data_IF_863551001647
#
_entry.id   IF_863551001647
#
_cell.length_a   1.000
_cell.length_b   1.000
_cell.length_c   1.000
_cell.angle_alpha   90.00
_cell.angle_beta   90.00
_cell.angle_gamma   90.00
#
_symmetry.space_group_name_H-M   'P 1'
#
loop_
_entity.id
_entity.type
_entity.pdbx_description
1 polymer ?
#
# COMPACT_ATOMS: atom_id res chain seq x y z
N UNK A 1 -49.67 -12.71 94.81
CA UNK A 1 -50.11 -12.60 93.94
C UNK A 1 -49.60 -11.16 93.41
N UNK A 2 -48.72 -11.18 92.63
CA UNK A 2 -47.91 -12.11 90.99
C UNK A 2 -46.85 -11.37 91.18
N UNK A 3 -46.04 -12.35 90.03
CA UNK A 3 -44.67 -12.16 89.33
C UNK A 3 -44.96 -10.96 88.04
N UNK A 4 -43.95 -10.52 87.72
CA UNK A 4 -43.75 -10.31 86.33
C UNK A 4 -43.49 -10.97 85.43
N UNK A 5 -44.09 -11.00 84.21
CA UNK A 5 -44.15 -12.23 83.32
C UNK A 5 -42.79 -11.92 82.60
N UNK A 6 -42.10 -12.88 82.18
CA UNK A 6 -40.79 -13.24 81.40
C UNK A 6 -41.41 -12.99 79.87
N UNK A 7 -40.91 -12.21 78.98
CA UNK A 7 -41.49 -11.82 77.42
C UNK A 7 -40.17 -13.02 76.74
N UNK A 8 -40.53 -13.49 75.97
CA UNK A 8 -40.25 -14.54 75.34
C UNK A 8 -38.94 -14.28 74.16
N UNK A 9 -37.89 -14.67 73.77
CA UNK A 9 -36.35 -14.29 73.52
C UNK A 9 -36.22 -13.83 72.00
N UNK A 10 -37.56 -14.47 71.44
CA UNK A 10 -37.59 -14.77 70.18
C UNK A 10 -38.43 -13.39 69.30
N UNK A 11 -38.87 -12.18 70.05
CA UNK A 11 -39.34 -11.29 69.67
C UNK A 11 -38.33 -9.80 69.77
N UNK A 12 -37.00 -10.31 70.36
CA UNK A 12 -36.16 -9.07 69.99
C UNK A 12 -35.63 -9.11 68.71
N UNK A 13 -35.27 -7.78 67.71
CA UNK A 13 -34.95 -7.46 66.94
C UNK A 13 -33.45 -7.85 66.84
N UNK A 14 -32.63 -8.65 65.49
CA UNK A 14 -31.23 -9.47 65.40
C UNK A 14 -30.56 -8.31 65.67
N UNK A 15 -29.90 -8.44 66.48
CA UNK A 15 -28.62 -7.07 67.67
C UNK A 15 -27.85 -7.33 66.51
N UNK A 16 -27.56 -6.67 65.25
CA UNK A 16 -26.49 -6.69 64.57
C UNK A 16 -25.15 -6.33 65.36
N UNK A 17 -24.07 -6.97 65.34
CA UNK A 17 -23.30 -6.92 66.42
C UNK A 17 -21.60 -5.81 65.54
N UNK A 18 -21.34 -4.97 66.20
CA UNK A 18 -20.31 -4.41 65.67
C UNK A 18 -19.60 -4.52 64.49
N UNK A 19 -19.42 -6.04 64.78
CA UNK A 19 -18.26 -7.17 63.89
C UNK A 19 -19.02 -7.42 62.64
N UNK A 20 -20.50 -7.82 62.47
CA UNK A 20 -21.05 -7.75 61.44
C UNK A 20 -21.29 -6.59 60.31
N UNK A 21 -21.16 -5.86 61.29
CA UNK A 21 -21.05 -3.98 60.46
C UNK A 21 -19.75 -3.99 59.77
N UNK A 22 -18.81 -4.48 60.88
CA UNK A 22 -17.56 -4.11 60.09
C UNK A 22 -17.04 -5.15 58.79
N UNK A 23 -17.49 -6.39 58.91
CA UNK A 23 -17.02 -7.51 57.79
C UNK A 23 -17.84 -7.00 57.10
N UNK A 24 -19.12 -6.56 56.95
CA UNK A 24 -20.16 -5.92 55.45
C UNK A 24 -19.98 -5.16 55.07
N UNK A 25 -18.67 -3.62 55.57
CA UNK A 25 -18.36 -3.05 55.08
C UNK A 25 -17.17 -2.85 54.48
N UNK A 26 -16.02 -4.51 55.00
CA UNK A 26 -14.94 -4.29 54.10
C UNK A 26 -15.60 -5.43 52.81
N UNK A 27 -16.21 -6.02 52.86
CA UNK A 27 -16.94 -7.11 51.95
C UNK A 27 -17.48 -6.60 50.76
N UNK A 28 -18.66 -4.98 51.02
CA UNK A 28 -18.93 -3.96 50.43
C UNK A 28 -17.19 -3.08 49.73
N UNK A 29 -16.61 -2.63 50.76
CA UNK A 29 -15.59 -2.42 49.93
C UNK A 29 -14.29 -3.00 48.60
N UNK A 30 -14.16 -4.40 49.14
CA UNK A 30 -13.80 -5.20 48.06
C UNK A 30 -14.55 -5.44 47.31
N UNK A 31 -15.69 -5.48 46.75
CA UNK A 31 -16.46 -5.33 46.11
C UNK A 31 -16.11 -4.33 45.11
N UNK A 32 -16.22 -2.62 45.46
CA UNK A 32 -16.03 -1.79 44.90
C UNK A 32 -14.80 -2.09 44.24
N UNK A 33 -13.87 -1.84 44.99
CA UNK A 33 -12.25 -1.88 44.74
C UNK A 33 -12.04 -2.88 43.38
N UNK A 34 -12.82 -4.39 43.95
CA UNK A 34 -13.01 -5.24 42.24
C UNK A 34 -13.52 -4.32 41.12
N UNK A 35 -14.44 -4.17 41.49
CA UNK A 35 -15.72 -3.12 39.96
C UNK A 35 -14.58 -1.97 39.68
N UNK A 36 -13.71 -1.22 40.32
CA UNK A 36 -13.44 -0.38 40.11
C UNK A 36 -11.86 -0.58 38.61
N UNK A 37 -11.58 -1.84 39.52
CA UNK A 37 -9.74 -2.70 38.96
C UNK A 37 -10.36 -2.92 37.50
N UNK A 38 -10.81 -4.07 37.41
CA UNK A 38 -11.83 -4.12 36.37
C UNK A 38 -12.42 -3.53 35.41
N UNK A 39 -13.17 -2.26 35.87
CA UNK A 39 -14.06 -1.93 34.98
C UNK A 39 -12.98 -0.69 34.29
N UNK A 40 -11.86 -0.13 35.26
CA UNK A 40 -11.01 0.90 34.42
C UNK A 40 -9.88 0.13 33.25
N UNK A 41 -10.19 0.36 32.10
CA UNK A 41 -9.60 -0.03 30.99
C UNK A 41 -8.63 0.87 30.70
N UNK A 42 -7.42 1.08 30.76
CA UNK A 42 -6.44 1.89 30.13
C UNK A 42 -6.17 1.68 28.63
N UNK A 43 -6.77 2.56 27.71
CA UNK A 43 -6.22 2.52 26.42
C UNK A 43 -5.48 3.41 26.70
N UNK A 44 -4.67 2.89 26.00
CA UNK A 44 -3.16 3.36 24.96
C UNK A 44 -3.09 4.16 23.61
N UNK A 45 -4.11 4.89 23.46
CA UNK A 45 -3.85 5.69 22.76
C UNK A 45 -2.49 5.47 21.63
N UNK A 46 -2.54 4.53 20.83
CA UNK A 46 -2.06 4.86 19.29
C UNK A 46 -1.28 5.95 19.27
N UNK A 47 -0.07 6.44 19.57
CA UNK A 47 0.04 8.14 18.82
C UNK A 47 -0.07 8.02 17.05
N UNK A 48 -0.71 8.80 16.40
CA UNK A 48 -0.76 8.69 15.34
C UNK A 48 0.09 8.75 14.40
N UNK A 49 0.54 7.66 14.25
CA UNK A 49 1.98 8.00 13.02
C UNK A 49 1.15 8.84 11.83
N UNK A 50 1.19 10.02 11.63
CA UNK A 50 0.63 10.90 10.70
C UNK A 50 1.27 12.16 10.58
N UNK A 51 2.24 12.25 10.21
CA UNK A 51 3.00 12.85 9.51
C UNK A 51 3.14 12.43 7.72
N UNK A 52 2.02 12.72 7.22
CA UNK A 52 1.64 12.30 5.93
C UNK A 52 2.73 13.27 5.32
N UNK A 53 3.82 12.85 5.00
CA UNK A 53 5.42 13.41 3.72
C UNK A 53 3.96 13.48 2.62
N UNK A 54 3.54 14.54 2.36
CA UNK A 54 3.29 14.48 0.81
C UNK A 54 4.25 14.42 -0.40
N UNK A 55 4.39 13.23 -0.70
CA UNK A 55 4.98 12.91 -2.11
C UNK A 55 4.46 13.75 -3.80
N UNK A 56 5.14 14.95 -3.75
CA UNK A 56 4.97 15.74 -5.02
C UNK A 56 5.68 15.44 -6.01
N UNK A 57 4.78 14.87 -7.49
CA UNK A 57 5.56 14.40 -8.71
C UNK A 57 5.28 15.46 -9.66
N UNK A 58 5.75 15.86 -10.41
CA UNK A 58 5.82 17.13 -11.70
C UNK A 58 5.06 16.25 -12.69
N UNK A 59 4.11 16.54 -13.34
CA UNK A 59 3.44 15.82 -13.92
C UNK A 59 4.25 16.06 -15.39
N UNK A 60 4.26 15.43 -16.29
CA UNK A 60 4.78 14.94 -17.15
C UNK A 60 3.87 15.62 -18.67
N UNK A 61 2.65 15.16 -18.50
CA UNK A 61 1.58 15.33 -19.48
C UNK A 61 0.48 15.59 -18.58
N UNK A 62 -0.39 17.14 -19.79
CA UNK A 62 -1.85 17.08 -19.59
C UNK A 62 -2.70 16.90 -19.79
N UNK A 63 -3.49 16.11 -18.88
CA UNK A 63 -4.86 15.58 -19.20
C UNK A 63 -6.09 16.47 -18.72
N UNK A 64 -7.14 16.69 -19.49
CA UNK A 64 -8.03 17.44 -19.54
C UNK A 64 -8.82 17.10 -18.37
N UNK A 65 -9.57 15.77 -17.88
CA UNK A 65 -9.84 14.99 -17.25
C UNK A 65 -9.06 14.64 -15.99
N UNK A 66 -9.14 14.85 -14.54
CA UNK A 66 -8.43 14.80 -13.09
C UNK A 66 -8.72 12.80 -12.85
N UNK A 67 -7.36 12.35 -12.62
CA UNK A 67 -8.33 10.84 -11.80
C UNK A 67 -9.11 10.97 -11.34
N UNK A 68 -9.55 9.74 -11.01
CA UNK A 68 -10.50 8.96 -9.91
C UNK A 68 -9.48 9.26 -8.62
N UNK A 69 -8.69 8.76 -8.58
CA UNK A 69 -7.87 8.32 -7.57
C UNK A 69 -6.14 8.99 -7.65
N UNK A 70 -5.72 9.92 -7.01
CA UNK A 70 -4.49 10.38 -7.17
C UNK A 70 -3.63 9.66 -5.70
N UNK A 71 -2.84 8.85 -6.90
CA UNK A 71 -1.37 8.78 -5.66
C UNK A 71 -0.62 9.96 -5.36
N UNK A 72 -0.51 10.90 -6.15
CA UNK A 72 1.05 12.03 -6.02
C UNK A 72 -0.15 13.16 -6.34
N UNK A 73 0.27 14.29 -5.70
CA UNK A 73 -0.06 15.81 -5.97
C UNK A 73 0.95 16.24 -6.70
N UNK A 74 0.57 17.01 -7.71
CA UNK A 74 1.02 17.46 -8.94
C UNK A 74 0.27 18.67 -9.27
N UNK A 75 1.31 19.70 -10.16
CA UNK A 75 0.66 20.59 -10.90
C UNK A 75 -0.09 20.98 -12.02
N UNK A 76 -0.25 20.09 -12.53
CA UNK A 76 -1.30 19.05 -13.67
C UNK A 76 -1.92 18.22 -13.50
N UNK A 77 -3.28 18.03 -13.58
CA UNK A 77 -3.78 16.24 -13.97
C UNK A 77 -3.51 15.74 -14.68
N UNK A 78 -2.57 14.43 -14.31
CA UNK A 78 -2.00 13.31 -15.36
C UNK A 78 -2.89 11.88 -14.61
N UNK A 79 -3.05 10.99 -16.10
CA UNK A 79 -4.07 10.14 -15.99
C UNK A 79 -2.52 8.84 -16.68
N UNK A 80 -1.78 8.24 -15.72
CA UNK A 80 -0.54 7.38 -15.51
C UNK A 80 -1.38 5.92 -16.40
N UNK A 81 -1.18 4.80 -17.84
CA UNK A 81 -1.18 3.56 -18.04
C UNK A 81 -0.95 3.29 -17.43
N UNK A 82 -0.65 2.81 -15.97
CA UNK A 82 0.21 1.98 -15.26
C UNK A 82 -0.88 1.08 -14.59
N UNK A 83 -0.42 -0.36 -14.70
CA UNK A 83 -0.99 -1.20 -14.30
C UNK A 83 -0.47 -2.26 -12.71
N UNK A 84 0.41 -1.08 -12.21
CA UNK A 84 0.99 -1.79 -11.15
C UNK A 84 -0.05 -1.74 -9.65
N UNK A 85 0.15 -2.95 -9.01
CA UNK A 85 -0.68 -2.73 -7.53
C UNK A 85 -0.42 -2.12 -6.59
N UNK A 86 0.91 -1.48 -6.81
CA UNK A 86 1.70 -0.74 -5.71
C UNK A 86 2.10 0.58 -6.13
N UNK A 87 2.03 1.88 -5.71
CA UNK A 87 2.60 3.26 -5.83
C UNK A 87 3.63 2.91 -5.96
N UNK A 88 3.77 3.95 -7.28
CA UNK A 88 5.58 4.21 -7.73
C UNK A 88 5.81 5.32 -8.81
N UNK A 89 6.41 6.16 -8.20
CA UNK A 89 7.26 6.97 -9.16
C UNK A 89 6.99 6.88 -10.76
N UNK A 90 6.77 7.74 -11.61
CA UNK A 90 7.02 7.24 -12.94
C UNK A 90 8.06 7.23 -13.41
N UNK A 91 8.66 6.11 -13.99
CA UNK A 91 10.15 6.32 -14.70
C UNK A 91 10.24 6.17 -16.02
N UNK A 92 10.85 6.24 -16.53
CA UNK A 92 11.03 6.55 -18.32
C UNK A 92 12.41 5.91 -18.49
N UNK A 93 12.33 4.96 -19.41
CA UNK A 93 13.47 4.48 -20.00
C UNK A 93 14.08 5.00 -21.14
N UNK A 94 13.15 5.77 -21.34
CA UNK A 94 14.03 6.94 -22.68
C UNK A 94 14.76 8.03 -22.03
N UNK A 95 15.97 7.80 -22.57
CA UNK A 95 16.63 9.01 -22.54
C UNK A 95 16.38 10.86 -23.55
N UNK A 96 15.80 11.65 -22.84
CA UNK A 96 15.33 12.63 -23.68
C UNK A 96 16.13 12.85 -24.67
N UNK A 97 15.43 13.55 -25.82
CA UNK A 97 16.63 13.67 -27.08
C UNK A 97 17.51 15.23 -26.69
N UNK A 98 18.06 15.28 -25.53
CA UNK A 98 18.56 16.73 -26.04
C UNK A 98 19.52 17.32 -27.21
N UNK A 99 18.34 18.02 -28.04
CA UNK A 99 18.67 18.58 -29.32
C UNK A 99 19.66 19.55 -29.14
N UNK A 100 20.65 19.20 -28.79
CA UNK A 100 21.86 19.92 -29.17
C UNK A 100 23.00 20.02 -30.16
N UNK A 101 22.77 20.00 -31.57
CA UNK A 101 23.70 19.67 -32.56
C UNK A 101 24.93 20.00 -33.00
N UNK A 102 25.43 21.05 -31.41
CA UNK A 102 26.64 20.94 -31.27
C UNK A 102 27.32 21.09 -29.59
N UNK A 103 28.79 20.75 -30.00
CA UNK A 103 29.00 20.54 -28.66
C UNK A 103 29.73 21.81 -28.49
N UNK A 104 28.86 22.51 -27.52
CA UNK A 104 29.13 23.68 -26.71
C UNK A 104 30.42 22.94 -25.34
N UNK A 105 31.52 23.58 -24.97
CA UNK A 105 32.17 23.19 -24.21
C UNK A 105 31.70 24.27 -23.24
N UNK A 106 31.09 23.46 -22.43
CA UNK A 106 30.56 24.25 -20.92
C UNK A 106 31.89 24.55 -20.03
N UNK A 107 32.03 25.66 -20.25
CA UNK A 107 33.21 26.00 -18.63
C UNK A 107 32.02 25.58 -17.56
N UNK A 108 32.76 24.56 -16.42
CA UNK A 108 31.65 25.07 -15.50
C UNK A 108 31.58 26.50 -14.78
N UNK A 109 30.53 26.97 -14.20
CA UNK A 109 30.40 28.07 -13.25
C UNK A 109 31.55 28.00 -12.80
N UNK A 110 32.37 28.98 -12.72
CA UNK A 110 33.30 28.94 -11.32
C UNK A 110 32.42 28.34 -9.82
N UNK A 111 33.36 27.73 -9.22
CA UNK A 111 32.58 27.21 -8.16
C UNK A 111 32.79 28.22 -7.29
N UNK A 112 31.86 28.67 -6.47
CA UNK A 112 31.87 29.82 -5.89
C UNK A 112 33.36 30.03 -4.72
N UNK A 113 34.31 31.17 -4.97
CA UNK A 113 34.76 31.10 -4.01
C UNK A 113 34.79 31.30 -2.36
N UNK A 114 35.32 30.53 -1.90
CA UNK A 114 34.73 30.82 -0.04
C UNK A 114 35.86 31.87 0.18
N UNK A 115 35.16 33.11 0.19
CA UNK A 115 35.62 34.45 0.40
C UNK A 115 35.96 34.18 1.68
N UNK A 116 37.16 33.80 1.68
CA UNK A 116 37.99 34.39 3.48
C UNK A 116 37.46 35.91 3.82
N UNK A 117 37.33 36.45 4.68
CA UNK A 117 36.86 37.52 5.00
C UNK A 117 38.08 38.46 4.98
N UNK A 118 37.94 39.39 4.33
CA UNK A 118 38.76 40.53 4.30
C UNK A 118 38.83 41.71 5.11
N UNK A 119 39.90 42.13 5.72
CA UNK A 119 40.46 42.38 7.32
C UNK A 119 40.11 43.50 6.51
N UNK A 120 39.20 44.36 7.51
CA UNK A 120 38.87 46.25 7.55
C UNK A 120 40.10 47.17 7.24
N UNK A 121 40.14 47.39 6.15
CA UNK A 121 41.18 48.54 5.87
C UNK A 121 40.03 49.76 5.14
N UNK A 122 40.64 50.90 5.94
CA UNK A 122 39.72 52.02 5.85
C UNK A 122 39.79 52.46 4.42
N UNK A 123 38.19 53.53 4.39
CA UNK A 123 38.15 53.97 3.23
C UNK A 123 38.67 55.33 3.09
N UNK A 124 39.13 56.12 1.88
CA UNK A 124 39.51 57.06 1.47
C UNK A 124 38.96 57.29 0.13
N UNK A 125 38.21 58.19 0.14
CA UNK A 125 37.41 58.51 -1.30
C UNK A 125 38.05 59.51 -2.21
N UNK A 126 38.04 59.64 -3.60
CA UNK A 126 38.64 60.77 -4.01
C UNK A 126 38.05 60.36 -5.65
N UNK A 127 36.90 60.91 -6.22
CA UNK A 127 36.51 61.74 -7.47
C UNK A 127 37.06 61.38 -8.93
N UNK A 128 36.26 61.02 -9.75
CA UNK A 128 36.44 60.97 -11.01
C UNK A 128 36.91 62.46 -11.53
N UNK A 129 37.65 62.43 -12.52
CA UNK A 129 37.12 63.05 -13.74
C UNK A 129 38.02 62.47 -15.23
N UNK A 130 38.09 62.66 -16.14
CA UNK A 130 39.00 61.93 -17.38
C UNK A 130 39.78 63.05 -17.96
N UNK A 131 40.44 61.94 -18.56
CA UNK A 131 41.62 62.81 -19.91
C UNK A 131 42.53 62.10 -20.47
N UNK A 132 41.81 62.46 -21.86
CA UNK A 132 42.03 62.27 -23.08
C UNK A 132 44.07 62.60 -23.54
N UNK A 133 44.35 61.42 -24.23
CA UNK A 133 44.76 61.05 -25.92
C UNK A 133 45.69 60.43 -26.12
N UNK A 134 45.69 59.92 -27.17
CA UNK A 134 46.23 59.02 -28.11
C UNK A 134 47.99 58.92 -28.18
N UNK A 135 48.59 57.70 -28.39
CA UNK A 135 49.47 57.85 -29.58
C UNK A 135 49.97 56.44 -29.47
N UNK A 136 50.32 55.26 -29.85
CA UNK A 136 51.25 53.97 -30.42
C UNK A 136 52.62 55.01 -30.83
N UNK A 137 54.32 53.81 -31.21
CA UNK A 137 53.78 52.46 -31.11
C UNK A 137 54.79 51.71 -29.76
N UNK A 138 55.10 50.03 -29.67
CA UNK A 138 56.16 49.46 -28.92
C UNK A 138 57.59 49.72 -29.94
N UNK A 139 58.36 48.75 -28.95
CA UNK A 139 58.50 47.64 -28.55
C UNK A 139 59.68 46.99 -27.28
N UNK A 140 59.39 46.40 -26.69
CA UNK A 140 60.55 45.45 -26.11
C UNK A 140 59.85 44.34 -25.40
N UNK A 141 60.39 43.13 -25.76
CA UNK A 141 59.76 41.78 -25.21
C UNK A 141 60.42 41.53 -23.99
N UNK A 142 59.53 40.47 -23.21
CA UNK A 142 60.09 40.10 -22.26
C UNK A 142 59.53 38.58 -22.24
N UNK A 143 60.69 37.54 -22.04
CA UNK A 143 60.58 36.06 -22.10
C UNK A 143 59.69 35.19 -21.47
N UNK A 144 58.70 34.83 -21.97
CA UNK A 144 58.00 33.71 -21.24
C UNK A 144 58.72 32.63 -19.88
N UNK A 145 58.62 32.61 -19.16
CA UNK A 145 58.60 31.46 -18.21
C UNK A 145 57.60 30.26 -18.82
N UNK A 146 58.18 29.02 -17.92
CA UNK A 146 57.23 27.87 -18.24
C UNK A 146 56.14 28.17 -16.97
N UNK A 147 55.20 27.87 -17.57
CA UNK A 147 54.09 27.56 -16.77
C UNK A 147 53.92 26.09 -16.08
N UNK A 148 53.67 25.92 -14.74
CA UNK A 148 53.48 24.68 -13.96
C UNK A 148 52.37 24.14 -14.33
N UNK A 149 52.43 22.61 -15.07
CA UNK A 149 51.65 21.91 -15.69
C UNK A 149 50.75 21.33 -14.14
N UNK A 150 49.68 22.06 -14.31
CA UNK A 150 48.03 21.71 -13.53
C UNK A 150 47.83 20.54 -13.41
N UNK A 151 47.67 19.94 -12.87
CA UNK A 151 47.43 18.15 -12.33
C UNK A 151 45.80 17.77 -12.76
N UNK A 152 45.48 17.48 -14.17
CA UNK A 152 44.09 17.69 -14.62
C UNK A 152 43.46 16.66 -13.34
N UNK A 153 42.51 16.78 -12.97
CA UNK A 153 41.90 15.96 -11.70
C UNK A 153 41.10 14.40 -12.89
N UNK A 154 41.86 13.34 -12.92
CA UNK A 154 41.31 11.95 -14.08
C UNK A 154 40.28 11.72 -13.49
N UNK A 155 39.42 11.89 -14.23
CA UNK A 155 37.91 11.50 -14.42
C UNK A 155 38.68 10.16 -15.08
N UNK A 156 38.33 9.38 -13.92
CA UNK A 156 38.14 7.85 -13.98
C UNK A 156 37.36 7.44 -14.59
N UNK A 157 37.54 7.11 -15.75
CA UNK A 157 36.88 6.24 -16.63
C UNK A 157 36.40 4.83 -16.57
N UNK A 158 37.22 4.36 -16.02
CA UNK A 158 36.68 2.82 -15.78
C UNK A 158 35.76 2.89 -14.45
N UNK A 159 35.52 3.91 -13.26
CA UNK A 159 34.58 4.00 -12.10
C UNK A 159 33.37 3.81 -13.01
N UNK A 160 33.29 5.05 -13.74
CA UNK A 160 32.38 5.39 -15.04
C UNK A 160 31.60 4.51 -15.47
N UNK A 161 32.52 3.61 -16.26
CA UNK A 161 32.41 2.41 -16.85
C UNK A 161 31.23 0.91 -15.86
N UNK A 162 31.87 1.05 -14.69
CA UNK A 162 31.87 -0.13 -13.84
C UNK A 162 30.56 0.35 -13.09
N UNK A 163 30.14 1.72 -13.08
CA UNK A 163 29.01 2.20 -12.61
C UNK A 163 27.34 1.70 -13.63
N UNK A 164 27.94 2.52 -14.88
CA UNK A 164 26.77 2.11 -15.88
C UNK A 164 26.57 1.00 -16.29
N UNK A 165 27.83 -0.52 -16.06
CA UNK A 165 27.24 -1.78 -16.44
C UNK A 165 26.85 -1.99 -14.89
N UNK A 166 27.04 -1.65 -13.61
CA UNK A 166 25.96 -2.20 -12.73
C UNK A 166 24.42 -1.86 -12.57
N UNK A 167 24.39 -0.13 -13.39
CA UNK A 167 22.85 0.30 -13.46
C UNK A 167 22.17 -0.53 -14.45
N UNK A 168 22.66 -0.71 -15.32
CA UNK A 168 22.35 -1.70 -16.84
C UNK A 168 21.75 -3.17 -16.31
N UNK A 169 22.64 -3.42 -15.05
CA UNK A 169 22.63 -5.00 -14.98
C UNK A 169 21.60 -5.14 -13.73
N UNK A 170 21.00 -4.11 -13.10
CA UNK A 170 19.94 -3.75 -12.27
C UNK A 170 18.50 -3.19 -12.47
N UNK A 171 19.05 -2.64 -13.85
CA UNK A 171 17.88 -2.46 -14.96
C UNK A 171 17.23 -3.68 -15.60
N UNK A 172 18.00 -4.21 -15.75
CA UNK A 172 17.65 -5.75 -16.92
C UNK A 172 17.33 -6.87 -15.95
N UNK A 173 17.51 -6.82 -14.30
CA UNK A 173 16.77 -7.64 -13.47
C UNK A 173 16.06 -7.20 -12.94
N UNK A 174 15.68 -6.04 -12.91
CA UNK A 174 14.32 -5.33 -12.70
C UNK A 174 13.60 -5.89 -14.19
N UNK A 175 13.39 -5.43 -15.10
CA UNK A 175 12.89 -6.00 -16.32
C UNK A 175 12.85 -7.59 -16.45
N UNK A 176 13.41 -8.07 -16.42
CA UNK A 176 13.40 -9.86 -15.62
C UNK A 176 12.35 -10.20 -15.29
N UNK A 177 12.54 -9.01 -14.12
CA UNK A 177 11.17 -9.87 -12.89
C UNK A 177 9.92 -9.56 -13.18
N UNK A 178 9.84 -8.03 -13.97
CA UNK A 178 8.65 -7.76 -14.47
C UNK A 178 7.84 -8.51 -15.11
N UNK A 179 8.31 -9.35 -16.42
CA UNK A 179 8.30 -9.60 -17.18
C UNK A 179 7.78 -11.33 -17.17
N UNK A 180 8.53 -11.61 -15.58
CA UNK A 180 7.91 -13.06 -14.54
C UNK A 180 6.71 -12.94 -14.05
N UNK A 181 6.11 -11.54 -14.10
CA UNK A 181 5.28 -11.26 -12.94
C UNK A 181 3.65 -11.71 -13.48
N UNK A 182 3.00 -12.87 -12.93
CA UNK A 182 1.80 -13.43 -13.63
C UNK A 182 0.83 -12.33 -14.08
N UNK A 183 0.08 -12.08 -14.98
CA UNK A 183 -0.76 -11.56 -15.51
C UNK A 183 -1.97 -11.96 -15.46
N UNK A 184 -2.49 -10.88 -14.00
CA UNK A 184 -3.76 -11.46 -13.31
C UNK A 184 -4.81 -10.42 -13.75
N UNK A 185 -6.10 -11.43 -14.21
CA UNK A 185 -7.54 -10.80 -14.31
C UNK A 185 -8.71 -10.80 -13.43
N UNK A 186 -8.88 -9.91 -12.97
CA UNK A 186 -10.19 -9.85 -11.95
C UNK A 186 -11.66 -9.95 -12.61
N UNK A 187 -12.52 -11.09 -12.60
CA UNK A 187 -13.93 -10.80 -13.02
C UNK A 187 -14.35 -10.65 -11.69
N UNK A 188 -15.33 -9.24 -11.40
CA UNK A 188 -15.80 -9.23 -10.57
C UNK A 188 -17.37 -9.57 -10.63
N UNK A 189 -18.77 -9.63 -9.74
CA UNK A 189 -19.82 -9.97 -9.89
C UNK A 189 -20.22 -9.01 -10.55
N UNK A 190 -20.48 -7.93 -10.85
CA UNK A 190 -20.86 -6.51 -11.74
C UNK A 190 -20.00 -6.67 -13.10
N UNK A 191 -19.20 -7.66 -13.71
CA UNK A 191 -19.03 -7.86 -14.87
C UNK A 191 -19.88 -7.83 -16.07
N UNK A 192 -19.80 -6.73 -16.94
CA UNK A 192 -20.82 -7.10 -17.54
C UNK A 192 -20.53 -8.23 -19.03
N UNK A 193 -21.88 -7.93 -19.91
CA UNK A 193 -21.99 -8.88 -20.84
C UNK A 193 -20.82 -8.74 -21.76
N UNK A 194 -20.28 -7.64 -21.96
CA UNK A 194 -19.24 -6.88 -23.02
C UNK A 194 -17.72 -7.66 -22.22
N UNK A 195 -17.80 -7.62 -20.91
CA UNK A 195 -16.53 -8.59 -20.67
C UNK A 195 -15.85 -9.69 -20.80
N UNK A 196 -13.96 -9.14 -21.17
CA UNK A 196 -13.16 -10.07 -21.92
C UNK A 196 -13.66 -11.60 -20.59
N UNK A 197 -14.35 -12.65 -20.92
CA UNK A 197 -14.76 -13.93 -19.83
C UNK A 197 -16.18 -13.84 -19.38
N UNK A 198 -17.00 -12.84 -20.01
CA UNK A 198 -18.06 -13.22 -19.32
C UNK A 198 -18.83 -14.51 -19.57
N UNK A 199 -18.64 -15.36 -21.13
CA UNK A 199 -18.95 -16.42 -21.32
C UNK A 199 -17.95 -17.50 -20.04
N UNK A 200 -16.73 -17.12 -20.11
CA UNK A 200 -16.28 -17.85 -18.46
C UNK A 200 -16.96 -17.92 -17.28
N UNK A 201 -17.30 -17.09 -16.78
CA UNK A 201 -17.84 -16.59 -15.56
C UNK A 201 -18.78 -17.70 -15.36
N UNK A 202 -19.91 -17.40 -16.54
CA UNK A 202 -20.65 -18.06 -16.59
C UNK A 202 -20.98 -19.77 -16.60
N UNK A 203 -19.97 -20.20 -17.44
CA UNK A 203 -19.72 -21.43 -17.04
C UNK A 203 -18.93 -22.18 -16.13
N UNK A 204 -18.10 -21.05 -15.42
CA UNK A 204 -17.93 -21.58 -13.79
C UNK A 204 -19.31 -21.68 -13.35
N UNK A 205 -20.02 -20.38 -13.02
CA UNK A 205 -20.98 -20.72 -12.24
C UNK A 205 -21.63 -22.16 -12.43
N UNK A 206 -22.49 -21.79 -13.67
CA UNK A 206 -22.91 -23.19 -13.81
C UNK A 206 -22.59 -25.07 -13.29
N UNK A 207 -21.08 -24.89 -13.27
CA UNK A 207 -20.59 -25.69 -12.76
C UNK A 207 -20.65 -25.85 -11.50
N UNK A 208 -20.01 -25.00 -10.76
CA UNK A 208 -19.51 -24.74 -9.57
C UNK A 208 -21.20 -25.26 -8.81
N UNK A 209 -22.37 -24.65 -9.06
CA UNK A 209 -23.66 -24.60 -8.67
C UNK A 209 -24.37 -26.17 -9.04
N UNK A 210 -23.93 -26.91 -9.88
CA UNK A 210 -24.49 -27.89 -10.52
C UNK A 210 -23.50 -28.89 -9.05
N UNK A 211 -22.03 -28.66 -9.51
CA UNK A 211 -21.46 -29.58 -7.75
C UNK A 211 -21.91 -29.55 -6.90
N UNK A 212 -22.09 -28.35 -6.31
CA UNK A 212 -22.15 -27.56 -5.13
C UNK A 212 -23.71 -28.23 -4.62
N UNK A 213 -24.69 -28.01 -5.44
CA UNK A 213 -26.57 -28.54 -4.96
C UNK A 213 -26.19 -30.20 -4.88
N UNK A 214 -25.11 -30.88 -5.77
CA UNK A 214 -25.23 -32.25 -5.28
C UNK A 214 -24.11 -32.29 -4.03
N UNK A 215 -23.53 -31.65 -3.60
CA UNK A 215 -22.54 -31.89 -2.85
C UNK A 215 -23.33 -30.51 -1.41
N UNK A 216 -24.51 -30.13 -1.39
CA UNK A 216 -24.72 -29.87 -0.11
C UNK A 216 -24.72 -30.41 1.14
N UNK A 217 -23.74 -29.77 1.91
CA UNK A 217 -23.36 -30.24 3.42
C UNK A 217 -24.79 -31.42 4.05
N UNK A 218 -24.64 -32.09 4.31
CA UNK A 218 -25.75 -32.94 5.23
C UNK A 218 -26.11 -32.05 6.79
N UNK A 219 -24.78 -31.78 7.20
CA UNK A 219 -25.39 -30.67 8.34
C UNK A 219 -25.86 -29.94 8.66
N UNK A 220 -25.73 -29.09 7.41
CA UNK A 220 -26.72 -27.63 6.96
C UNK A 220 -27.86 -28.00 6.45
N UNK A 221 -28.12 -29.25 5.88
CA UNK A 221 -29.12 -30.07 5.55
C UNK A 221 -30.37 -30.45 6.72
N UNK A 222 -29.89 -31.12 7.71
CA UNK A 222 -30.52 -31.63 8.72
C UNK A 222 -30.70 -30.46 9.65
N UNK A 223 -29.96 -29.57 9.85
CA UNK A 223 -29.96 -28.28 11.05
C UNK A 223 -30.86 -27.26 10.22
N UNK A 224 -30.74 -27.20 8.75
CA UNK A 224 -31.59 -26.02 8.05
C UNK A 224 -30.67 -24.76 7.94
N UNK A 225 -29.39 -24.66 7.96
CA UNK A 225 -28.42 -23.91 7.91
C UNK A 225 -28.51 -22.99 6.79
N UNK A 226 -28.43 -21.75 6.88
CA UNK A 226 -28.36 -20.96 5.76
C UNK A 226 -27.53 -19.50 5.39
N UNK A 227 -27.32 -19.32 4.56
CA UNK A 227 -26.39 -18.05 4.91
C UNK A 227 -25.37 -17.84 3.54
N UNK A 228 -25.08 -16.42 3.69
CA UNK A 228 -23.94 -16.35 2.44
C UNK A 228 -22.80 -15.55 2.72
N UNK A 229 -21.57 -16.41 2.08
CA UNK A 229 -20.41 -15.84 2.01
C UNK A 229 -20.04 -15.49 0.67
N UNK A 230 -18.83 -14.62 0.67
CA UNK A 230 -18.05 -13.87 0.13
C UNK A 230 -16.49 -14.58 -0.26
N UNK A 231 -16.32 -15.45 -1.45
CA UNK A 231 -15.34 -16.25 -1.92
C UNK A 231 -14.55 -15.42 -3.35
N UNK A 232 -13.13 -15.32 -2.81
CA UNK A 232 -12.47 -15.49 -3.93
C UNK A 232 -11.89 -16.95 -4.89
N UNK A 233 -11.59 -17.23 -6.06
CA UNK A 233 -11.28 -18.16 -6.63
C UNK A 233 -10.55 -17.96 -7.78
N UNK A 234 -9.47 -18.52 -7.38
CA UNK A 234 -8.37 -18.14 -8.32
C UNK A 234 -7.89 -19.49 -9.14
N UNK A 235 -7.56 -18.82 -10.53
CA UNK A 235 -7.74 -20.11 -11.39
C UNK A 235 -6.23 -20.20 -12.52
N UNK A 236 -5.35 -20.86 -12.89
CA UNK A 236 -4.72 -21.28 -13.48
C UNK A 236 -5.07 -20.91 -15.17
N UNK A 237 -3.95 -20.54 -16.18
CA UNK A 237 -4.74 -20.51 -17.39
C UNK A 237 -4.99 -21.79 -18.12
N UNK A 238 -4.51 -22.74 -17.53
CA UNK A 238 -4.87 -24.41 -17.79
C UNK A 238 -5.65 -24.68 -17.27
N UNK A 239 -6.98 -24.05 -16.53
CA UNK A 239 -8.40 -24.50 -15.64
C UNK A 239 -7.77 -25.26 -13.90
N UNK A 240 -6.12 -24.96 -13.67
CA UNK A 240 -6.10 -25.69 -12.69
C UNK A 240 -6.65 -24.78 -11.47
N UNK A 241 -7.05 -25.44 -10.31
CA UNK A 241 -7.58 -24.18 -8.98
C UNK A 241 -5.97 -23.71 -8.36
N UNK A 242 -5.73 -22.63 -8.64
CA UNK A 242 -4.18 -21.99 -7.94
C UNK A 242 -4.61 -21.76 -6.03
N UNK A 243 -6.02 -21.27 -5.80
CA UNK A 243 -6.38 -20.76 -4.57
C UNK A 243 -7.95 -20.65 -4.36
N UNK A 244 -8.03 -20.26 -3.01
CA UNK A 244 -9.84 -20.34 -2.82
C UNK A 244 -9.54 -19.60 -1.35
N UNK A 245 -10.32 -18.73 -1.31
CA UNK A 245 -9.87 -17.58 -0.10
C UNK A 245 -11.43 -16.97 0.04
N UNK A 246 -12.07 -17.41 1.75
CA UNK A 246 -13.34 -16.71 1.57
C UNK A 246 -12.54 -14.89 2.16
N UNK A 247 -13.15 -14.45 1.59
CA UNK A 247 -13.04 -12.63 1.84
C UNK A 247 -14.43 -12.43 3.08
N UNK A 248 -15.10 -13.25 3.19
CA UNK A 248 -16.25 -12.46 4.14
C UNK A 248 -17.31 -14.23 4.57
N UNK A 249 -16.68 -14.36 6.13
CA UNK A 249 -17.60 -15.38 6.37
C UNK A 249 -19.40 -15.63 6.48
N UNK A 250 -19.73 -16.87 6.34
CA UNK A 250 -20.97 -16.49 6.55
C UNK A 250 -21.39 -16.71 7.64
N UNK A 251 -20.38 -16.62 8.92
CA UNK A 251 -20.68 -16.82 10.16
C UNK A 251 -20.90 -18.12 10.41
N UNK A 252 -21.09 -19.14 9.64
CA UNK A 252 -21.58 -20.86 9.61
C UNK A 252 -19.84 -21.47 9.72
N UNK A 253 -19.39 -22.39 9.99
CA UNK A 253 -18.18 -22.59 9.71
C UNK A 253 -18.34 -23.41 8.92
N UNK A 254 -19.63 -24.75 8.89
CA UNK A 254 -19.91 -25.73 8.11
C UNK A 254 -20.62 -25.07 6.58
N UNK A 255 -20.55 -23.91 5.99
CA UNK A 255 -21.17 -23.45 5.11
C UNK A 255 -19.75 -22.90 4.53
N UNK A 256 -19.26 -22.00 5.14
CA UNK A 256 -17.69 -21.92 4.51
C UNK A 256 -16.56 -23.01 3.72
N UNK A 257 -16.53 -24.10 4.69
CA UNK A 257 -16.08 -25.18 4.86
C UNK A 257 -16.79 -25.75 3.57
N UNK A 258 -17.34 -26.33 3.20
CA UNK A 258 -18.54 -26.62 2.47
C UNK A 258 -18.39 -25.87 1.33
N UNK A 259 -18.32 -24.52 0.80
CA UNK A 259 -17.93 -23.71 -0.35
C UNK A 259 -17.02 -23.67 -0.99
N UNK A 260 -15.40 -24.14 -0.22
CA UNK A 260 -14.03 -24.43 -0.32
C UNK A 260 -13.96 -25.89 -0.83
N UNK A 261 -14.84 -26.83 -0.20
CA UNK A 261 -14.75 -27.90 -0.62
C UNK A 261 -14.97 -28.39 -1.98
N UNK A 262 -16.47 -27.58 -2.36
CA UNK A 262 -17.65 -28.09 -3.80
C UNK A 262 -16.42 -27.14 -4.80
N UNK A 263 -15.78 -25.69 -4.26
CA UNK A 263 -14.83 -25.70 -5.23
C UNK A 263 -13.94 -26.58 -5.74
N UNK A 264 -13.35 -27.54 -4.83
CA UNK A 264 -12.21 -27.57 -4.68
C UNK A 264 -12.57 -29.50 -5.82
N UNK A 265 -14.00 -30.03 -5.12
CA UNK A 265 -14.48 -30.79 -6.08
C UNK A 265 -14.76 -30.36 -7.55
N UNK A 266 -15.38 -29.11 -7.83
CA UNK A 266 -15.42 -28.64 -9.24
C UNK A 266 -14.29 -28.51 -9.93
N UNK A 267 -13.17 -28.55 -9.51
CA UNK A 267 -11.70 -28.59 -10.01
C UNK A 267 -11.46 -29.63 -10.90
N UNK A 268 -10.73 -29.60 -11.90
CA UNK A 268 -10.19 -28.29 -12.75
C UNK A 268 -11.14 -27.57 -13.73
N UNK A 269 -10.45 -26.97 -14.01
CA UNK A 269 -11.85 -25.74 -14.30
C UNK A 269 -11.21 -25.59 -16.41
N UNK A 270 -12.24 -25.04 -17.02
CA UNK A 270 -12.09 -24.94 -18.08
C UNK A 270 -10.84 -24.22 -18.16
N UNK A 271 -10.01 -24.64 -19.27
CA UNK A 271 -8.48 -23.85 -19.68
C UNK A 271 -8.99 -22.62 -20.33
N UNK A 272 -8.18 -21.44 -20.43
CA UNK A 272 -8.44 -19.87 -21.07
C UNK A 272 -8.16 -19.82 -22.67
N UNK A 273 -9.72 -19.49 -23.01
CA UNK A 273 -8.97 -19.47 -24.59
C UNK A 273 -9.62 -18.21 -24.63
N UNK A 274 -9.44 -17.90 -26.08
CA UNK A 274 -9.89 -16.48 -26.78
C UNK A 274 -9.06 -15.29 -25.89
N UNK A 275 -9.88 -14.18 -25.65
CA UNK A 275 -9.43 -12.65 -24.80
C UNK A 275 -8.73 -13.32 -23.81
N UNK A 276 -9.73 -14.29 -22.80
CA UNK A 276 -8.46 -14.80 -21.50
C UNK A 276 -7.45 -15.55 -21.80
N UNK A 277 -6.49 -15.81 -23.10
CA UNK A 277 -5.48 -16.10 -23.23
C UNK A 277 -4.69 -15.30 -23.14
N UNK A 278 -4.70 -14.20 -22.83
CA UNK A 278 -3.85 -13.19 -22.97
C UNK A 278 -3.44 -12.92 -20.89
N UNK A 279 -4.26 -13.42 -20.21
CA UNK A 279 -3.79 -13.55 -18.55
C UNK A 279 -3.35 -15.07 -18.47
N UNK A 280 -2.39 -15.05 -17.08
CA UNK A 280 -1.82 -16.58 -16.47
C UNK A 280 -2.67 -16.59 -15.72
N UNK A 281 -3.67 -15.83 -14.88
CA UNK A 281 -4.67 -16.39 -13.75
C UNK A 281 -6.08 -15.56 -13.76
N UNK A 282 -6.99 -16.01 -13.45
CA UNK A 282 -8.27 -15.50 -13.08
C UNK A 282 -8.85 -15.49 -11.51
N UNK A 283 -9.17 -14.44 -11.25
CA UNK A 283 -9.64 -14.31 -10.16
C UNK A 283 -11.10 -14.12 -10.08
N UNK A 284 -11.66 -14.71 -10.05
CA UNK A 284 -13.59 -14.81 -9.39
C UNK A 284 -13.64 -14.70 -8.05
N UNK A 285 -14.66 -12.81 -8.27
CA UNK A 285 -15.15 -12.70 -7.20
C UNK A 285 -16.69 -12.86 -6.83
N UNK A 286 -16.74 -13.81 -6.17
CA UNK A 286 -18.21 -13.64 -6.14
C UNK A 286 -18.97 -13.89 -4.61
N UNK A 287 -20.25 -13.96 -4.31
CA UNK A 287 -21.47 -13.96 -3.32
C UNK A 287 -21.94 -15.40 -3.36
N UNK A 288 -21.80 -16.55 -2.65
CA UNK A 288 -22.08 -18.01 -2.66
C UNK A 288 -23.18 -17.68 -1.43
N UNK A 289 -24.88 -17.86 -1.83
CA UNK A 289 -25.78 -18.46 -1.11
C UNK A 289 -26.21 -19.78 -1.24
N UNK A 290 -26.20 -20.04 0.33
CA UNK A 290 -26.94 -21.24 0.71
C UNK A 290 -28.23 -21.15 0.81
N UNK A 291 -29.07 -21.58 0.26
CA UNK A 291 -30.58 -21.16 0.83
C UNK A 291 -31.24 -22.39 0.60
N UNK A 292 -32.66 -22.20 1.38
CA UNK A 292 -33.44 -22.97 1.58
C UNK A 292 -33.97 -24.13 -0.25
N UNK A 293 -33.78 -25.47 0.44
CA UNK A 293 -34.37 -26.52 -0.91
C UNK A 293 -33.19 -27.30 -1.20
N UNK A 294 -31.97 -26.92 -0.69
CA UNK A 294 -31.11 -27.17 -0.88
C UNK A 294 -29.80 -27.06 -2.22
N UNK A 295 -30.44 -25.44 -1.58
CA UNK A 295 -30.10 -24.82 -3.28
C UNK A 295 -28.38 -23.70 -3.06
N UNK A 296 -27.84 -24.01 -3.75
CA UNK A 296 -26.44 -23.12 -3.70
C UNK A 296 -26.48 -22.14 -5.01
N UNK A 297 -26.52 -21.21 -5.10
CA UNK A 297 -26.17 -20.01 -6.12
C UNK A 297 -24.97 -19.38 -6.13
N UNK A 298 -24.34 -18.72 -6.73
CA UNK A 298 -23.08 -18.01 -7.26
C UNK A 298 -23.40 -16.89 -7.80
N UNK A 299 -23.75 -15.92 -7.07
CA UNK A 299 -24.06 -14.25 -7.43
C UNK A 299 -22.58 -13.62 -7.83
#
# INVERSE_FOLDING_TARGET
MTLPADIPADLLPPRVRPVDRLGFTLFLAALVHLALILGVGFSISKPSEIRHTMDITLATFKSEKPPEKADFQAQDNQQGSGTLEKKAVPKTTEVAPFQDSKINKITPPPAARQETPPAPQKSAVATKAPKVQKVEPKPKESKAQPKPQAVTPDFDSSQLSSQIASLEAELSNEQQLYAKRPRIHRLNAASTMRDKGAWYKEEWRKKVERVGNLNYPEEARRQQIYGNLRMMVSINRDGSLYEVLVLESSGQPVLDQAAQRIVRLAAPFAPFTGDLAEFDRLEIIRTWRFARGDRLSSN
#
